data_IF_627144756289
#
_entry.id   IF_627144756289
#
_cell.length_a   1.000
_cell.length_b   1.000
_cell.length_c   1.000
_cell.angle_alpha   90.00
_cell.angle_beta   90.00
_cell.angle_gamma   90.00
#
_symmetry.space_group_name_H-M   'P 1'
#
loop_
_entity.id
_entity.type
_entity.pdbx_description
1 polymer ?
#
# COMPACT_ATOMS: atom_id res chain seq x y z
N UNK A 1 9.91 -5.63 -17.43
CA UNK A 1 10.49 -5.69 -16.47
C UNK A 1 10.73 -5.28 -16.06
N UNK A 2 10.61 -4.69 -15.98
CA UNK A 2 11.48 -4.44 -15.16
C UNK A 2 11.61 -3.98 -14.37
N UNK A 3 11.46 -3.86 -14.58
CA UNK A 3 12.32 -3.16 -13.58
C UNK A 3 12.51 -3.10 -12.88
N UNK A 4 12.70 -3.59 -13.10
CA UNK A 4 13.30 -3.35 -11.89
C UNK A 4 13.86 -3.78 -11.96
N UNK A 5 14.36 -3.16 -12.35
CA UNK A 5 15.21 -3.23 -11.57
C UNK A 5 15.66 -3.11 -11.08
N UNK A 6 15.50 -2.41 -10.65
CA UNK A 6 15.80 -1.70 -10.22
C UNK A 6 16.77 -1.92 -9.57
N UNK A 7 16.67 -1.50 -9.39
CA UNK A 7 17.02 -1.21 -8.21
C UNK A 7 18.24 -1.44 -8.09
N UNK A 8 18.09 -1.23 -8.09
CA UNK A 8 19.71 -1.35 -7.37
C UNK A 8 19.72 -0.26 -6.43
N UNK A 9 18.77 0.15 -6.80
CA UNK A 9 19.16 0.92 -5.38
C UNK A 9 19.13 0.84 -4.07
N UNK A 10 18.91 -0.84 -4.28
CA UNK A 10 18.98 -1.10 -2.98
C UNK A 10 20.42 -0.76 -2.55
N UNK A 11 20.80 0.01 -2.78
CA UNK A 11 22.18 0.84 -2.16
C UNK A 11 21.88 1.39 -0.96
N UNK A 12 20.70 1.97 -0.90
CA UNK A 12 20.14 2.75 0.19
C UNK A 12 19.57 2.51 1.13
N UNK A 13 19.82 1.17 1.13
CA UNK A 13 18.48 0.51 2.57
C UNK A 13 19.23 0.01 3.28
N UNK A 14 20.90 0.12 3.50
CA UNK A 14 21.50 -0.03 4.63
C UNK A 14 20.79 1.12 5.26
N UNK A 15 20.75 2.29 4.90
CA UNK A 15 20.61 3.36 6.00
C UNK A 15 19.13 3.17 6.91
N UNK A 16 18.30 2.36 6.31
CA UNK A 16 17.05 2.09 7.36
C UNK A 16 17.66 1.18 7.90
N UNK A 17 18.49 0.04 8.16
CA UNK A 17 18.87 -1.08 8.87
C UNK A 17 19.66 -0.28 10.10
N UNK A 18 20.38 0.51 9.60
CA UNK A 18 21.16 1.23 11.39
C UNK A 18 20.03 2.35 11.78
N UNK A 19 19.50 2.78 11.69
CA UNK A 19 18.40 3.55 11.85
C UNK A 19 17.90 2.91 13.35
N UNK A 20 17.36 3.49 14.40
CA UNK A 20 16.34 2.92 15.42
C UNK A 20 15.43 3.06 14.88
N UNK A 21 14.57 2.08 15.55
CA UNK A 21 12.88 2.12 15.66
C UNK A 21 12.30 3.33 15.56
N UNK A 22 11.88 3.95 14.71
CA UNK A 22 10.81 5.21 15.30
C UNK A 22 9.63 5.14 14.40
N UNK A 23 8.55 6.31 14.71
CA UNK A 23 7.07 6.99 14.21
C UNK A 23 7.27 5.72 12.89
N UNK A 24 7.82 6.35 11.55
CA UNK A 24 7.72 6.16 10.88
C UNK A 24 7.67 4.48 10.50
N UNK A 25 8.68 3.87 11.03
CA UNK A 25 8.38 2.30 10.90
C UNK A 25 7.26 1.69 11.84
N UNK A 26 6.50 2.48 12.70
CA UNK A 26 4.98 2.22 13.21
C UNK A 26 4.20 2.08 12.43
N UNK A 27 4.22 3.44 11.58
CA UNK A 27 3.38 3.65 10.51
C UNK A 27 3.26 2.81 9.38
N UNK A 28 4.82 2.19 9.00
CA UNK A 28 4.47 1.06 7.75
C UNK A 28 3.89 -0.09 8.56
N UNK A 29 4.44 -0.26 9.07
CA UNK A 29 3.44 -1.15 10.00
C UNK A 29 2.23 -1.68 10.32
N UNK A 30 1.35 -0.40 10.35
CA UNK A 30 0.16 -0.13 10.30
C UNK A 30 -0.44 -0.35 9.39
N UNK A 31 0.42 0.14 7.54
CA UNK A 31 0.08 0.03 6.87
C UNK A 31 -0.21 -0.82 6.10
N UNK A 32 1.03 -1.75 6.53
CA UNK A 32 0.82 -3.07 5.79
C UNK A 32 -0.22 -4.07 6.83
N UNK A 33 -0.53 -3.55 7.98
CA UNK A 33 -1.65 -4.55 8.49
C UNK A 33 -3.00 -4.03 7.80
N UNK A 34 -3.24 -2.55 7.98
CA UNK A 34 -4.35 -2.38 7.42
C UNK A 34 -4.92 -3.28 5.21
N UNK A 35 -2.97 -2.84 4.71
CA UNK A 35 -3.82 -3.01 3.79
C UNK A 35 -4.21 -4.95 3.50
N UNK A 36 -3.36 -5.82 4.66
CA UNK A 36 -3.76 -7.13 4.45
C UNK A 36 -4.93 -7.05 4.60
N UNK A 37 -5.87 -6.47 5.48
CA UNK A 37 -7.13 -6.67 5.69
C UNK A 37 -8.23 -6.29 4.84
N UNK A 38 -7.91 -5.45 3.62
CA UNK A 38 -8.63 -5.47 2.51
C UNK A 38 -9.10 -6.58 1.77
N UNK A 39 -10.65 -6.17 1.67
CA UNK A 39 -11.19 -7.57 0.68
C UNK A 39 -9.77 -8.36 -0.47
N UNK A 40 -10.20 -9.00 -0.51
CA UNK A 40 -9.07 -9.75 -1.59
C UNK A 40 -8.88 -9.10 -3.00
N UNK A 41 -10.36 -9.03 -3.44
CA UNK A 41 -9.87 -8.71 -5.00
C UNK A 41 -9.45 -6.71 -4.70
N UNK A 42 -9.89 -6.29 -4.01
CA UNK A 42 -9.39 -4.81 -3.81
C UNK A 42 -7.49 -4.95 -3.68
N UNK A 43 -7.49 -5.85 -2.66
CA UNK A 43 -6.01 -5.96 -2.04
C UNK A 43 -5.34 -6.58 -3.32
N UNK A 44 -5.59 -7.57 -4.31
CA UNK A 44 -4.97 -8.32 -5.17
C UNK A 44 -4.52 -6.91 -6.09
N UNK A 45 -5.56 -6.22 -6.30
CA UNK A 45 -5.35 -5.02 -7.39
C UNK A 45 -4.31 -3.86 -7.28
N UNK A 46 -4.54 -3.48 -5.35
CA UNK A 46 -4.07 -2.75 -4.78
C UNK A 46 -2.38 -3.00 -4.50
N UNK A 47 -1.98 -4.27 -4.61
CA UNK A 47 -0.48 -4.98 -4.38
C UNK A 47 -0.05 -4.66 -5.75
N UNK A 48 -0.67 -5.49 -6.44
CA UNK A 48 -0.50 -5.32 -8.25
C UNK A 48 0.55 -4.22 -8.75
N UNK A 49 -0.60 -3.11 -8.37
CA UNK A 49 -0.34 -2.14 -9.15
C UNK A 49 0.63 -1.13 -8.48
N UNK A 50 0.26 -0.62 -6.89
CA UNK A 50 1.61 -0.42 -5.87
C UNK A 50 2.63 -0.65 -5.46
N UNK A 51 2.77 -2.01 -5.32
CA UNK A 51 3.62 -2.78 -4.86
C UNK A 51 4.60 -3.12 -5.89
N UNK A 52 3.80 -3.68 -6.97
CA UNK A 52 4.39 -4.47 -8.14
C UNK A 52 4.86 -3.99 -9.23
N UNK A 53 4.26 -2.59 -9.63
CA UNK A 53 4.79 -1.74 -10.67
C UNK A 53 3.83 -2.09 -11.70
N UNK A 54 2.42 -3.14 -11.80
CA UNK A 54 1.71 -3.09 -13.01
C UNK A 54 0.41 -2.43 -13.21
N UNK A 55 0.41 -1.88 -14.87
CA UNK A 55 -0.79 -1.07 -15.05
C UNK A 55 -1.79 -1.78 -14.61
N UNK A 56 -2.73 -0.86 -15.48
CA UNK A 56 -4.20 -1.78 -15.18
C UNK A 56 -4.54 -2.89 -16.57
N UNK A 57 -3.48 -2.57 -17.46
CA UNK A 57 -4.13 -3.11 -18.78
C UNK A 57 -3.82 -4.65 -18.10
N UNK A 58 -2.86 -4.62 -17.59
CA UNK A 58 -1.91 -5.71 -17.31
C UNK A 58 -2.54 -6.32 -16.17
N UNK A 59 -2.68 -5.89 -15.34
CA UNK A 59 -3.55 -6.32 -14.00
C UNK A 59 -5.07 -7.01 -14.31
N UNK A 60 -5.71 -6.39 -15.56
CA UNK A 60 -7.02 -6.56 -16.28
C UNK A 60 -6.37 -8.02 -16.69
N UNK A 61 -5.66 -8.25 -17.24
CA UNK A 61 -5.05 -9.87 -18.26
C UNK A 61 -5.10 -10.39 -16.79
N UNK A 62 -4.16 -10.20 -16.07
CA UNK A 62 -3.79 -11.21 -14.73
C UNK A 62 -4.96 -11.75 -13.99
N UNK A 63 -5.76 -11.14 -14.01
CA UNK A 63 -7.08 -11.13 -12.97
C UNK A 63 -8.15 -11.26 -13.48
N UNK A 64 -8.22 -11.78 -15.38
CA UNK A 64 -9.56 -11.45 -16.03
C UNK A 64 -10.41 -11.07 -16.09
N UNK A 65 -10.34 -9.28 -15.85
CA UNK A 65 -11.31 -8.57 -15.18
C UNK A 65 -10.84 -7.06 -16.16
N UNK A 66 -11.78 -6.17 -16.39
CA UNK A 66 -11.82 -5.24 -17.30
C UNK A 66 -10.90 -4.30 -16.88
N UNK A 67 -10.17 -3.36 -17.17
CA UNK A 67 -9.02 -2.49 -16.93
C UNK A 67 -10.46 -1.24 -16.40
N UNK A 68 -11.33 -1.00 -16.46
CA UNK A 68 -12.25 -0.33 -15.70
C UNK A 68 -12.34 -0.98 -14.61
N UNK A 69 -12.55 -2.13 -14.17
CA UNK A 69 -12.56 -2.88 -12.98
C UNK A 69 -11.26 -3.00 -12.09
N UNK A 70 -10.25 -2.91 -12.57
CA UNK A 70 -9.15 -2.82 -12.30
C UNK A 70 -9.12 -1.42 -11.51
N UNK A 71 -9.40 -0.35 -12.20
CA UNK A 71 -9.27 0.81 -11.26
C UNK A 71 -10.38 0.86 -10.64
N UNK A 72 -11.54 0.51 -10.92
CA UNK A 72 -12.29 1.15 -9.68
C UNK A 72 -12.28 0.29 -8.42
N UNK A 73 -11.62 -1.06 -8.85
CA UNK A 73 -11.07 -1.99 -7.47
C UNK A 73 -9.79 -1.11 -6.66
N UNK A 74 -8.89 -0.49 -7.32
CA UNK A 74 -8.04 0.42 -6.64
C UNK A 74 -8.40 1.47 -6.45
N UNK A 75 -9.19 2.14 -6.57
CA UNK A 75 -9.93 3.36 -6.01
C UNK A 75 -10.66 2.89 -4.57
N UNK A 76 -11.53 1.77 -4.76
CA UNK A 76 -12.07 1.17 -3.37
C UNK A 76 -11.07 0.98 -2.54
N UNK A 77 -10.05 0.05 -2.91
CA UNK A 77 -8.93 0.13 -2.26
C UNK A 77 -8.39 0.92 -1.20
N UNK A 78 -8.19 2.19 -2.35
CA UNK A 78 -7.35 3.20 -1.56
C UNK A 78 -8.56 3.93 -0.43
N UNK A 79 -10.18 4.16 -0.89
CA UNK A 79 -10.99 4.82 0.05
C UNK A 79 -10.98 3.98 1.14
N UNK A 80 -10.82 2.51 1.11
CA UNK A 80 -10.95 2.06 2.57
C UNK A 80 -9.62 2.68 3.23
N UNK A 81 -8.62 2.43 2.58
CA UNK A 81 -7.43 2.33 3.38
C UNK A 81 -7.12 4.08 3.92
N UNK A 82 -7.46 4.98 3.02
CA UNK A 82 -7.71 5.93 3.45
C UNK A 82 -8.91 6.20 4.96
N UNK A 83 -9.89 5.68 4.75
CA UNK A 83 -10.80 5.78 6.01
C UNK A 83 -10.04 5.41 7.41
N UNK A 84 -9.36 4.46 7.22
CA UNK A 84 -8.88 3.80 8.28
C UNK A 84 -7.90 3.89 8.99
N UNK A 85 -6.56 4.97 8.04
CA UNK A 85 -5.84 5.73 8.58
C UNK A 85 -6.36 7.33 9.34
N UNK A 86 -7.63 7.76 8.30
CA UNK A 86 -8.26 8.79 9.35
C UNK A 86 -8.77 8.51 10.51
N UNK A 87 -9.35 7.39 10.87
CA UNK A 87 -9.51 6.78 11.93
C UNK A 87 -8.74 7.03 12.80
N UNK A 88 -7.46 6.10 12.64
CA UNK A 88 -6.64 5.97 13.55
C UNK A 88 -5.85 6.97 13.94
N UNK A 89 -5.60 8.27 13.13
CA UNK A 89 -5.33 9.42 13.31
C UNK A 89 -6.07 10.25 14.41
N UNK A 90 -7.13 10.26 14.15
CA UNK A 90 -8.45 10.91 14.56
C UNK A 90 -8.24 10.26 16.49
N UNK A 91 -8.30 9.37 16.82
CA UNK A 91 -8.02 8.25 17.74
C UNK A 91 -6.95 8.81 18.42
N UNK A 92 -5.69 8.80 17.78
CA UNK A 92 -4.34 9.20 18.54
C UNK A 92 -4.58 10.89 18.51
N UNK A 93 -5.17 12.13 17.83
CA UNK A 93 -5.60 12.76 18.25
C UNK A 93 -5.92 13.06 19.57
N UNK A 94 -7.07 12.60 19.68
CA UNK A 94 -8.29 12.17 21.22
C UNK A 94 -7.64 12.02 22.37
N UNK A 95 -6.57 10.87 21.84
CA UNK A 95 -5.92 10.42 23.17
C UNK A 95 -4.95 11.68 23.51
N UNK A 96 -4.39 12.32 22.88
CA UNK A 96 -3.25 13.56 22.83
C UNK A 96 -3.83 14.33 23.70
N UNK A 97 -4.84 14.53 23.35
CA UNK A 97 -5.71 15.88 24.08
C UNK A 97 -6.21 15.54 25.55
N UNK A 98 -6.26 14.60 25.66
CA UNK A 98 -6.76 14.08 27.09
C UNK A 98 -5.26 13.75 28.14
#
# INVERSE_FOLDING_TARGET
QQHHELPDVDDEKPLFEDSPPHEEDIQVDFLLKIIQELPDRYRLVFNLYVMDGYGHKEIAKMLKITEGTSKSNLARARMILRDKINTHDNKNLKSSTL
#
